data_IF_447585155610
#
_entry.id   IF_447585155610
#
_cell.length_a   1.000
_cell.length_b   1.000
_cell.length_c   1.000
_cell.angle_alpha   90.00
_cell.angle_beta   90.00
_cell.angle_gamma   90.00
#
_symmetry.space_group_name_H-M   'P 1'
#
loop_
_entity.id
_entity.type
_entity.pdbx_description
1 polymer ?
#
# COMPACT_ATOMS: atom_id res chain seq x y z
N UNK A 1 3.34 -8.23 -18.93
CA UNK A 1 3.31 -8.60 -17.55
C UNK A 1 4.90 -9.57 -16.91
N UNK A 2 5.53 -9.12 -16.21
CA UNK A 2 6.82 -9.56 -15.40
C UNK A 2 6.48 -11.15 -15.60
N UNK A 3 5.34 -11.69 -14.87
CA UNK A 3 5.15 -12.71 -14.83
C UNK A 3 4.92 -13.93 -15.84
N UNK A 4 4.17 -13.35 -17.08
CA UNK A 4 4.27 -13.88 -18.60
C UNK A 4 5.80 -14.26 -19.44
N UNK A 5 6.79 -12.95 -18.85
CA UNK A 5 8.63 -13.31 -19.17
C UNK A 5 8.75 -14.56 -18.53
N UNK A 6 8.42 -14.12 -17.02
CA UNK A 6 8.96 -15.50 -16.46
C UNK A 6 8.57 -17.07 -16.90
N UNK A 7 6.78 -17.19 -16.90
CA UNK A 7 6.29 -18.14 -17.41
C UNK A 7 6.74 -18.73 -18.84
N UNK A 8 7.40 -18.00 -19.45
CA UNK A 8 7.85 -17.95 -20.75
C UNK A 8 9.05 -18.58 -20.80
N UNK A 9 10.30 -18.21 -20.02
CA UNK A 9 11.49 -18.94 -20.08
C UNK A 9 11.40 -20.73 -19.52
N UNK A 10 9.95 -20.98 -18.82
CA UNK A 10 9.92 -21.90 -18.41
C UNK A 10 8.68 -22.72 -19.46
N UNK A 11 9.01 -22.60 -20.92
CA UNK A 11 7.64 -22.75 -21.58
C UNK A 11 6.45 -23.04 -21.72
N UNK A 12 5.82 -21.80 -20.98
CA UNK A 12 4.21 -21.97 -20.44
C UNK A 12 3.81 -20.75 -21.31
N UNK A 13 2.68 -20.99 -22.07
CA UNK A 13 2.02 -19.94 -22.51
C UNK A 13 0.88 -18.82 -21.80
N UNK A 14 1.12 -18.17 -21.43
CA UNK A 14 0.50 -16.96 -20.27
C UNK A 14 -0.69 -15.96 -21.42
N UNK A 15 -0.43 -16.42 -22.61
CA UNK A 15 -1.02 -15.33 -23.12
C UNK A 15 -2.22 -15.38 -24.08
N UNK A 16 -2.87 -16.56 -23.64
CA UNK A 16 -4.01 -16.95 -23.68
C UNK A 16 -5.21 -17.30 -23.07
N UNK A 17 -4.99 -17.23 -21.32
CA UNK A 17 -5.66 -17.22 -20.27
C UNK A 17 -6.85 -16.57 -19.99
N UNK A 18 -8.06 -17.10 -20.89
CA UNK A 18 -9.31 -16.26 -21.20
C UNK A 18 -10.40 -16.69 -19.61
N UNK A 19 -10.16 -17.96 -19.19
CA UNK A 19 -10.79 -18.28 -18.10
C UNK A 19 -10.47 -19.17 -17.47
N UNK A 20 -10.57 -19.81 -16.47
CA UNK A 20 -10.66 -20.52 -15.21
C UNK A 20 -10.22 -21.70 -15.16
N UNK A 21 -10.45 -22.39 -16.44
CA UNK A 21 -10.28 -23.67 -17.24
C UNK A 21 -8.77 -23.71 -17.29
N UNK A 22 -8.29 -22.45 -18.43
CA UNK A 22 -7.12 -21.85 -18.89
C UNK A 22 -6.06 -21.55 -17.50
N UNK A 23 -6.36 -21.23 -16.90
CA UNK A 23 -5.39 -20.82 -15.86
C UNK A 23 -5.61 -22.23 -14.64
N UNK A 24 -6.11 -22.72 -14.58
CA UNK A 24 -5.93 -24.04 -14.19
C UNK A 24 -5.04 -24.67 -14.61
N UNK A 25 -5.37 -24.80 -16.07
CA UNK A 25 -4.19 -26.36 -16.90
C UNK A 25 -2.94 -25.16 -16.57
N UNK A 26 -2.81 -23.93 -16.80
CA UNK A 26 -1.83 -23.42 -17.09
C UNK A 26 -0.69 -23.86 -15.56
N UNK A 27 -1.66 -23.11 -14.14
CA UNK A 27 -0.95 -24.19 -12.71
C UNK A 27 -0.50 -25.13 -13.05
N UNK A 28 -0.98 -26.20 -13.52
CA UNK A 28 -0.86 -27.42 -13.35
C UNK A 28 0.51 -28.27 -14.04
N UNK A 29 0.60 -27.35 -15.54
CA UNK A 29 1.45 -27.35 -16.38
C UNK A 29 2.99 -26.79 -15.54
N UNK A 30 2.70 -25.86 -15.12
CA UNK A 30 3.70 -24.76 -14.16
C UNK A 30 4.22 -25.90 -13.04
N UNK A 31 3.39 -26.78 -12.06
CA UNK A 31 3.64 -27.37 -11.34
C UNK A 31 4.36 -28.62 -11.77
N UNK A 32 4.05 -28.79 -12.79
CA UNK A 32 4.50 -30.47 -13.45
C UNK A 32 5.96 -29.92 -13.82
N UNK A 33 6.35 -28.95 -14.49
CA UNK A 33 7.44 -28.63 -15.08
C UNK A 33 8.56 -27.78 -14.02
N UNK A 34 8.24 -27.42 -12.88
CA UNK A 34 9.24 -26.87 -11.94
C UNK A 34 9.48 -28.57 -10.83
N UNK A 35 8.77 -29.10 -10.89
CA UNK A 35 9.19 -30.85 -10.40
C UNK A 35 9.32 -30.24 -8.69
N UNK A 36 11.12 -30.89 -8.33
CA UNK A 36 11.11 -30.62 -6.81
C UNK A 36 11.41 -29.24 -6.15
N UNK A 37 12.17 -28.30 -6.77
CA UNK A 37 11.62 -27.06 -6.49
C UNK A 37 10.60 -26.36 -5.96
N UNK A 38 9.33 -26.79 -6.53
CA UNK A 38 7.71 -26.52 -6.03
C UNK A 38 7.42 -27.35 -4.70
N UNK A 39 8.41 -28.74 -4.35
CA UNK A 39 7.81 -29.59 -3.31
C UNK A 39 8.07 -28.88 -2.24
N UNK A 40 9.58 -27.52 -1.72
CA UNK A 40 10.44 -27.62 -1.29
C UNK A 40 9.83 -25.91 -0.20
N UNK A 41 9.21 -25.46 -1.64
CA UNK A 41 8.26 -23.82 -1.17
C UNK A 41 7.63 -23.14 -1.61
N UNK A 42 6.70 -22.40 -0.53
CA UNK A 42 5.15 -22.11 -0.78
C UNK A 42 5.14 -21.22 -1.63
N UNK A 43 3.75 -20.95 -1.99
CA UNK A 43 3.61 -20.43 -3.59
C UNK A 43 4.13 -18.97 -3.36
N UNK A 44 4.03 -18.36 -1.62
CA UNK A 44 4.49 -16.73 -1.78
C UNK A 44 5.97 -16.69 -1.95
N UNK A 45 6.58 -17.74 -1.22
CA UNK A 45 7.86 -18.01 -1.58
C UNK A 45 8.52 -17.81 -3.00
N UNK A 46 7.75 -18.71 -3.71
CA UNK A 46 7.82 -19.28 -5.14
C UNK A 46 7.42 -17.74 -6.12
N UNK A 47 6.67 -16.78 -5.69
CA UNK A 47 6.18 -15.23 -5.70
C UNK A 47 7.32 -14.67 -6.10
N UNK A 48 7.41 -14.33 -4.68
CA UNK A 48 8.80 -13.84 -4.53
C UNK A 48 9.92 -13.74 -4.99
N UNK A 49 10.29 -14.86 -5.32
CA UNK A 49 11.68 -15.45 -5.80
C UNK A 49 11.44 -14.79 -7.85
N UNK A 50 10.30 -15.28 -8.00
CA UNK A 50 10.01 -14.59 -9.35
C UNK A 50 9.99 -13.21 -9.39
N UNK A 51 10.01 -12.64 -8.72
CA UNK A 51 9.99 -11.12 -8.77
C UNK A 51 11.14 -10.83 -8.48
N UNK A 52 12.06 -11.54 -7.68
CA UNK A 52 13.40 -11.07 -7.58
C UNK A 52 14.69 -11.53 -8.75
N UNK A 53 14.02 -12.36 -9.33
CA UNK A 53 15.13 -12.83 -10.63
C UNK A 53 14.69 -12.80 -11.96
N UNK A 54 13.89 -11.22 -11.99
CA UNK A 54 13.96 -10.52 -12.93
C UNK A 54 14.48 -9.46 -13.52
N UNK A 55 15.76 -9.48 -14.49
CA UNK A 55 16.39 -8.50 -14.93
C UNK A 55 16.07 -7.20 -14.82
N UNK A 56 16.34 -6.24 -14.29
CA UNK A 56 16.50 -5.11 -14.00
C UNK A 56 16.91 -3.77 -14.92
N UNK A 57 16.99 -3.99 -15.96
CA UNK A 57 17.30 -3.29 -17.15
C UNK A 57 16.58 -2.02 -18.06
N UNK A 58 15.35 -2.71 -18.16
CA UNK A 58 14.90 -2.18 -19.05
C UNK A 58 13.14 -1.24 -18.66
N UNK A 59 13.27 -2.14 -17.42
CA UNK A 59 11.53 -1.74 -16.77
C UNK A 59 11.85 -0.27 -15.88
N UNK A 60 12.81 -0.07 -15.05
CA UNK A 60 13.09 0.96 -13.95
C UNK A 60 12.88 2.04 -14.87
N UNK A 61 13.07 2.46 -15.47
CA UNK A 61 13.10 3.85 -16.34
C UNK A 61 11.49 4.37 -16.58
N UNK A 62 10.74 3.34 -17.03
CA UNK A 62 9.37 3.48 -17.06
C UNK A 62 8.91 3.60 -15.67
N UNK A 63 8.91 2.69 -14.84
CA UNK A 63 8.16 2.67 -13.66
C UNK A 63 8.66 4.03 -12.88
N UNK A 64 10.16 4.47 -12.82
CA UNK A 64 9.98 5.57 -12.11
C UNK A 64 9.60 7.19 -12.62
N UNK A 65 9.77 7.15 -13.88
CA UNK A 65 8.79 7.97 -14.42
C UNK A 65 7.26 7.82 -13.89
N UNK A 66 6.51 6.28 -14.22
CA UNK A 66 5.24 6.36 -13.26
C UNK A 66 5.76 7.01 -12.23
N UNK A 67 6.04 6.90 -11.46
CA UNK A 67 5.95 7.16 -9.86
C UNK A 67 5.88 8.82 -9.77
N UNK A 68 6.88 9.32 -10.30
CA UNK A 68 6.76 10.99 -10.55
C UNK A 68 5.75 11.53 -11.54
N UNK A 69 4.98 10.97 -11.76
CA UNK A 69 3.73 11.33 -12.74
C UNK A 69 2.56 11.44 -11.39
N UNK A 70 2.95 10.37 -10.59
CA UNK A 70 1.76 10.21 -9.25
C UNK A 70 2.43 10.82 -8.21
N UNK A 71 3.39 11.07 -8.01
CA UNK A 71 4.17 12.17 -7.04
C UNK A 71 3.81 13.58 -7.05
N UNK A 72 3.58 14.29 -8.50
CA UNK A 72 3.38 15.55 -8.96
C UNK A 72 2.13 16.05 -9.08
N UNK A 73 1.02 14.67 -9.42
CA UNK A 73 -0.32 14.74 -8.92
C UNK A 73 -0.56 14.75 -7.64
N UNK A 74 -0.06 13.77 -7.17
CA UNK A 74 -0.24 14.39 -5.41
C UNK A 74 0.25 15.57 -4.69
N UNK A 75 0.82 16.28 -5.26
CA UNK A 75 1.55 17.16 -4.97
C UNK A 75 0.32 18.72 -5.31
N UNK A 76 0.04 18.28 -6.25
CA UNK A 76 -1.04 19.01 -6.95
C UNK A 76 -2.54 18.50 -6.17
N UNK A 77 -3.21 17.79 -6.50
CA UNK A 77 -4.06 17.40 -6.28
C UNK A 77 -5.07 16.89 -4.44
N UNK A 78 -3.49 16.81 -3.91
CA UNK A 78 -3.06 15.90 -2.29
C UNK A 78 -4.00 14.81 -2.00
N UNK A 79 -4.62 14.31 -3.29
CA UNK A 79 -5.15 12.65 -2.76
C UNK A 79 -5.76 11.85 -4.07
N UNK A 80 -5.21 10.79 -4.77
CA UNK A 80 -5.77 10.14 -5.11
C UNK A 80 -6.34 8.60 -5.36
N UNK A 81 -6.40 7.85 -6.11
CA UNK A 81 -6.80 6.47 -5.92
C UNK A 81 -6.15 5.80 -7.13
N UNK A 82 -5.47 4.59 -6.41
CA UNK A 82 -4.74 4.15 -7.71
C UNK A 82 -5.95 2.33 -7.60
N UNK A 83 -6.11 2.21 -8.59
CA UNK A 83 -7.31 1.00 -9.37
C UNK A 83 -6.62 0.49 -10.14
N UNK A 84 -6.80 -0.78 -9.98
CA UNK A 84 -6.04 -1.77 -11.19
C UNK A 84 -6.93 -3.39 -11.01
N UNK A 85 -5.95 -4.08 -11.53
CA UNK A 85 -6.99 -5.74 -11.07
C UNK A 85 -6.23 -5.96 -9.98
N UNK A 86 -6.55 -7.08 -9.42
CA UNK A 86 -6.03 -8.05 -8.19
C UNK A 86 -4.32 -8.32 -8.10
N UNK A 87 -3.77 -8.15 -7.22
CA UNK A 87 -2.11 -8.95 -7.46
C UNK A 87 -1.08 -8.36 -7.98
N UNK A 88 -2.11 -7.10 -9.01
CA UNK A 88 -0.89 -6.05 -9.90
C UNK A 88 0.21 -5.45 -9.06
N UNK A 89 0.35 -5.35 -7.64
CA UNK A 89 1.74 -4.82 -6.83
C UNK A 89 0.99 -3.08 -6.35
N UNK A 90 -0.67 -2.50 -6.16
CA UNK A 90 -0.80 -1.19 -6.36
C UNK A 90 -0.60 -1.35 -4.79
N UNK A 91 -0.56 -1.57 -3.43
CA UNK A 91 -0.12 -1.69 -2.34
C UNK A 91 1.28 -1.30 -2.21
N UNK A 92 2.15 -2.10 -2.79
CA UNK A 92 3.21 -1.82 -2.83
C UNK A 92 3.33 -0.54 -3.49
N UNK A 93 3.10 0.05 -4.87
CA UNK A 93 3.16 1.12 -4.99
C UNK A 93 3.05 1.93 -4.98
N UNK A 94 1.56 1.92 -3.73
CA UNK A 94 1.37 2.91 -2.79
C UNK A 94 1.99 3.53 -2.10
N UNK A 95 3.23 2.42 -1.41
CA UNK A 95 4.19 2.79 -0.07
C UNK A 95 5.08 3.07 -1.09
N UNK A 96 5.77 2.56 -2.21
CA UNK A 96 7.01 3.35 -3.08
C UNK A 96 6.54 4.44 -2.90
N UNK A 97 5.60 5.02 -3.43
CA UNK A 97 5.08 6.40 -3.56
C UNK A 97 5.41 7.58 -2.55
N UNK A 98 4.51 6.87 -1.49
CA UNK A 98 4.55 7.65 -0.16
C UNK A 98 5.65 7.80 0.70
N UNK A 99 6.87 7.00 0.26
CA UNK A 99 8.34 7.22 0.88
C UNK A 99 8.90 7.87 -0.33
N UNK A 100 8.79 7.96 -1.75
CA UNK A 100 9.67 8.70 -2.19
C UNK A 100 9.02 10.42 -2.30
N UNK A 101 8.11 10.67 -2.24
CA UNK A 101 7.60 11.58 -2.05
C UNK A 101 7.69 12.44 -0.29
N UNK A 102 7.79 11.92 0.90
CA UNK A 102 8.35 12.32 1.83
C UNK A 102 10.07 12.15 1.77
N UNK A 103 10.92 11.20 1.29
CA UNK A 103 12.09 11.42 0.62
C UNK A 103 12.21 11.43 -0.70
N UNK A 104 12.51 12.29 -1.45
CA UNK A 104 12.72 12.63 -2.78
C UNK A 104 14.18 12.01 -3.15
N UNK A 105 14.88 11.88 -2.56
CA UNK A 105 16.60 11.20 -2.32
C UNK A 105 16.37 10.01 -2.57
N UNK A 106 15.44 9.47 -2.54
CA UNK A 106 15.41 8.19 -3.02
C UNK A 106 15.22 6.85 -3.76
N UNK A 107 14.91 8.18 -4.51
CA UNK A 107 14.70 8.00 -6.52
C UNK A 107 15.78 7.05 -7.01
N UNK A 108 15.12 5.97 -7.77
CA UNK A 108 16.22 4.72 -8.20
C UNK A 108 17.23 3.94 -7.32
N UNK A 109 16.52 4.33 -6.29
CA UNK A 109 17.17 3.24 -4.81
C UNK A 109 16.55 1.61 -4.77
N UNK A 110 17.43 0.95 -4.26
CA UNK A 110 17.45 -0.40 -4.04
C UNK A 110 15.82 -0.43 -2.96
N UNK A 111 14.81 -1.62 -3.20
CA UNK A 111 13.85 -1.98 -2.85
C UNK A 111 14.02 -1.66 -1.35
N UNK A 112 15.48 -2.59 -1.09
CA UNK A 112 15.98 -2.48 0.68
C UNK A 112 15.86 -1.38 1.22
N UNK A 113 16.08 -0.21 0.43
CA UNK A 113 16.49 1.06 0.77
C UNK A 113 14.90 1.55 1.43
N UNK A 114 14.20 1.46 0.32
CA UNK A 114 12.63 1.69 0.48
C UNK A 114 11.93 1.28 1.60
N UNK A 115 12.17 0.10 1.57
CA UNK A 115 11.65 -0.66 2.96
C UNK A 115 11.80 -0.30 4.50
N UNK A 116 13.26 0.10 4.14
CA UNK A 116 14.26 0.98 5.41
C UNK A 116 13.63 2.31 5.80
N UNK A 117 13.10 2.91 5.00
CA UNK A 117 13.13 4.22 5.15
C UNK A 117 10.86 4.39 5.17
N UNK A 118 10.81 3.57 4.55
CA UNK A 118 9.16 3.38 5.37
C UNK A 118 9.14 3.23 6.44
N UNK A 119 9.59 1.81 6.93
CA UNK A 119 9.24 1.55 8.76
C UNK A 119 9.94 3.11 9.23
N UNK A 120 10.71 3.60 9.15
CA UNK A 120 11.23 5.21 9.87
C UNK A 120 10.28 5.75 9.97
N UNK A 121 9.80 6.46 8.61
CA UNK A 121 9.18 7.28 8.52
C UNK A 121 7.15 6.94 9.01
N UNK A 122 7.00 5.69 9.64
CA UNK A 122 5.81 5.14 9.74
C UNK A 122 6.16 4.74 11.36
N UNK A 123 7.36 4.94 12.05
CA UNK A 123 7.78 5.08 13.74
C UNK A 123 7.57 6.49 13.48
N UNK A 124 8.01 7.51 12.57
CA UNK A 124 8.15 8.77 12.75
C UNK A 124 6.26 9.23 13.04
N UNK A 125 5.87 8.88 12.63
CA UNK A 125 4.24 8.74 11.97
C UNK A 125 3.65 9.61 10.96
N UNK A 126 5.04 9.80 9.93
CA UNK A 126 5.20 10.58 8.55
C UNK A 126 4.03 9.46 7.45
N UNK A 127 4.13 8.36 7.41
CA UNK A 127 3.20 7.41 6.72
C UNK A 127 2.31 6.76 7.89
N UNK A 128 1.32 6.56 7.39
CA UNK A 128 0.19 5.81 8.11
C UNK A 128 -0.39 5.36 6.88
N UNK A 129 -0.67 3.90 7.33
CA UNK A 129 -1.45 2.91 6.51
C UNK A 129 -2.93 2.35 7.51
N UNK A 130 -4.12 2.13 6.95
CA UNK A 130 -5.47 1.65 7.18
C UNK A 130 -6.07 1.11 6.10
N UNK A 131 -5.91 -0.25 6.18
CA UNK A 131 -7.18 -1.20 5.57
C UNK A 131 -8.91 -1.21 5.74
N UNK A 132 -9.53 -1.00 4.64
CA UNK A 132 -10.89 -0.99 4.77
C UNK A 132 -11.57 -2.20 5.13
N UNK A 133 -12.17 -1.75 5.80
CA UNK A 133 -13.17 -3.53 6.15
C UNK A 133 -14.47 -3.23 7.00
N UNK A 134 -15.21 -4.07 6.59
CA UNK A 134 -16.96 -3.86 6.65
C UNK A 134 -17.10 -3.52 8.34
N UNK A 135 -16.50 -3.23 9.13
CA UNK A 135 -16.67 -3.02 10.48
C UNK A 135 -16.56 -1.84 11.28
N UNK A 136 -14.94 -1.28 9.90
CA UNK A 136 -14.62 0.10 10.40
C UNK A 136 -15.52 0.87 10.32
N UNK A 137 -15.55 2.22 11.17
CA UNK A 137 -16.22 3.33 11.02
C UNK A 137 -15.96 4.49 11.34
N UNK A 138 -16.48 5.66 11.58
CA UNK A 138 -16.27 6.78 11.70
C UNK A 138 -15.80 6.80 12.85
N UNK A 139 -15.96 6.60 14.03
CA UNK A 139 -15.31 6.35 15.74
C UNK A 139 -13.74 5.96 15.11
N UNK A 140 -13.37 4.47 14.66
CA UNK A 140 -12.16 4.47 14.74
C UNK A 140 -11.70 4.95 13.67
N UNK A 141 -12.34 5.82 12.72
CA UNK A 141 -11.43 6.39 11.51
C UNK A 141 -10.92 7.94 11.88
N UNK A 142 -11.89 8.60 12.33
CA UNK A 142 -12.13 9.90 12.70
C UNK A 142 -12.24 10.18 13.91
N UNK A 143 -12.76 10.17 15.00
CA UNK A 143 -12.94 10.05 16.25
C UNK A 143 -14.22 9.50 16.82
N UNK A 144 -14.29 8.78 18.36
CA UNK A 144 -15.53 7.78 19.08
C UNK A 144 -14.90 8.29 20.28
N UNK A 145 -16.16 7.80 21.03
CA UNK A 145 -16.31 7.78 22.48
C UNK A 145 -15.96 6.48 22.90
N UNK A 146 -14.78 6.28 24.06
CA UNK A 146 -14.73 5.45 24.55
C UNK A 146 -14.51 5.34 25.57
N UNK A 147 -14.90 4.18 25.76
CA UNK A 147 -15.19 4.23 27.98
C UNK A 147 -13.68 4.19 28.68
N UNK A 148 -13.38 4.62 29.13
CA UNK A 148 -11.91 4.85 30.35
C UNK A 148 -12.75 4.36 31.80
N UNK A 149 -12.14 2.98 32.64
CA UNK A 149 -12.13 2.87 33.89
C UNK A 149 -10.88 3.13 34.84
N UNK A 150 -11.24 3.96 35.49
CA UNK A 150 -10.42 4.67 36.69
C UNK A 150 -9.88 3.56 37.75
N UNK A 151 -8.61 3.66 38.65
CA UNK A 151 -8.39 2.53 39.10
C UNK A 151 -9.15 2.33 40.71
N UNK A 152 -10.47 3.60 40.11
CA UNK A 152 -11.52 3.27 41.55
C UNK A 152 -12.33 2.37 40.84
N UNK A 153 -12.43 1.91 39.81
CA UNK A 153 -13.69 1.34 39.02
C UNK A 153 -14.72 2.32 38.07
N UNK A 154 -14.53 3.12 38.50
CA UNK A 154 -15.61 4.51 37.38
C UNK A 154 -15.17 4.71 35.92
N UNK A 155 -16.32 4.71 35.84
CA UNK A 155 -16.57 4.64 34.03
C UNK A 155 -16.68 6.06 33.42
N UNK A 156 -15.68 6.57 32.87
CA UNK A 156 -15.48 7.82 32.34
C UNK A 156 -15.81 7.70 30.48
N UNK A 157 -16.24 8.85 29.81
CA UNK A 157 -15.92 8.42 28.59
C UNK A 157 -15.20 10.10 28.02
N UNK A 158 -13.90 9.23 27.19
CA UNK A 158 -13.38 9.94 26.45
C UNK A 158 -13.50 10.21 24.77
N UNK A 159 -13.66 10.85 24.48
CA UNK A 159 -13.25 11.39 22.98
C UNK A 159 -11.40 10.72 22.69
N UNK A 160 -11.37 9.95 21.73
CA UNK A 160 -10.45 9.38 21.00
C UNK A 160 -10.17 9.58 19.62
N UNK A 161 -8.82 10.55 19.08
CA UNK A 161 -8.90 10.15 17.78
C UNK A 161 -8.70 9.46 17.15
N UNK A 162 -9.14 9.02 15.79
CA UNK A 162 -8.98 7.93 14.82
C UNK A 162 -7.56 8.20 13.94
N UNK A 163 -7.53 7.44 13.24
CA UNK A 163 -6.24 7.43 12.34
C UNK A 163 -6.07 8.40 11.79
N UNK A 164 -7.67 8.63 10.78
CA UNK A 164 -7.16 10.08 9.88
C UNK A 164 -6.82 11.44 10.67
N UNK A 165 -7.95 11.94 12.17
CA UNK A 165 -7.45 13.01 12.93
C UNK A 165 -6.28 12.61 13.30
N UNK A 166 -5.69 11.62 13.91
CA UNK A 166 -4.33 12.25 14.26
C UNK A 166 -3.22 12.03 13.15
N UNK A 167 -3.34 11.68 12.03
CA UNK A 167 -2.48 12.63 11.03
C UNK A 167 -2.49 13.89 10.51
N UNK A 168 -3.82 14.03 10.65
CA UNK A 168 -4.09 15.56 10.21
C UNK A 168 -3.46 17.20 11.29
N UNK A 169 -3.97 16.21 12.24
CA UNK A 169 -2.97 17.02 14.03
C UNK A 169 -1.71 16.99 13.18
N UNK A 170 -0.87 15.70 13.41
CA UNK A 170 0.51 15.99 13.67
C UNK A 170 1.04 16.69 12.04
N UNK A 171 0.33 16.87 10.98
CA UNK A 171 0.45 17.61 10.24
C UNK A 171 0.50 18.81 10.34
N UNK A 172 -0.92 19.66 11.00
CA UNK A 172 -1.23 20.78 11.46
C UNK A 172 0.01 21.41 12.49
N UNK A 173 0.15 20.32 13.28
CA UNK A 173 1.56 21.07 14.47
C UNK A 173 2.30 21.27 13.67
N UNK A 174 3.13 20.15 12.71
CA UNK A 174 4.14 20.60 11.95
C UNK A 174 4.25 21.54 11.24
N UNK A 175 3.31 21.61 9.96
CA UNK A 175 3.14 23.07 9.82
C UNK A 175 3.50 24.26 10.60
N UNK A 176 2.68 24.30 11.92
CA UNK A 176 2.70 25.93 12.78
C UNK A 176 4.23 26.14 13.27
N UNK A 177 4.58 24.96 13.27
CA UNK A 177 6.79 25.48 13.89
C UNK A 177 7.50 26.30 12.93
N UNK A 178 6.81 26.15 11.27
CA UNK A 178 7.11 28.01 11.00
C UNK A 178 8.12 26.92 10.04
N UNK A 179 8.48 25.19 9.56
CA UNK A 179 9.57 24.91 8.80
C UNK A 179 9.29 25.11 7.35
N UNK A 180 9.88 25.73 6.50
CA UNK A 180 9.02 26.65 5.10
C UNK A 180 9.55 25.05 4.04
N UNK A 181 9.75 23.68 4.71
CA UNK A 181 9.91 22.60 3.77
C UNK A 181 9.76 21.20 4.46
N UNK A 182 8.30 21.30 4.83
CA UNK A 182 7.74 19.90 6.04
C UNK A 182 7.62 19.32 4.83
N UNK A 183 8.19 17.67 5.60
CA UNK A 183 7.99 16.81 4.79
C UNK A 183 6.34 16.50 4.72
N UNK A 184 5.52 15.62 3.68
CA UNK A 184 4.35 15.59 4.21
C UNK A 184 3.86 14.21 4.94
N UNK A 185 2.93 13.97 5.53
CA UNK A 185 2.00 13.53 6.07
C UNK A 185 1.29 12.99 4.97
N UNK A 186 1.16 11.40 4.52
CA UNK A 186 0.70 10.89 4.01
C UNK A 186 0.21 9.54 5.12
N UNK A 187 -1.59 9.59 4.00
CA UNK A 187 -2.46 8.21 4.97
C UNK A 187 -2.75 7.13 3.49
N UNK A 188 -2.16 6.30 3.50
CA UNK A 188 -2.78 5.41 3.12
C UNK A 188 -3.94 4.46 3.18
N UNK A 189 -4.81 4.17 2.29
CA UNK A 189 -5.94 3.87 2.13
C UNK A 189 -6.13 2.56 1.83
N UNK A 190 -5.72 1.09 2.34
CA UNK A 190 -5.80 -0.09 1.18
C UNK A 190 -6.91 -0.22 1.45
N UNK A 191 -7.70 -1.50 -0.10
CA UNK A 191 -9.21 -1.93 0.17
C UNK A 191 -10.10 -0.92 0.76
N UNK A 192 -10.19 0.16 -0.16
CA UNK A 192 -11.09 1.11 0.34
C UNK A 192 -12.32 0.70 -0.43
N UNK A 193 -12.86 -0.11 -1.28
CA UNK A 193 -13.87 -0.88 -1.49
C UNK A 193 -14.59 -1.67 -0.68
N UNK A 194 -13.69 -2.14 0.00
CA UNK A 194 -14.24 -3.15 1.16
C UNK A 194 -14.94 -2.66 2.45
N UNK A 195 -14.95 -1.20 2.75
CA UNK A 195 -15.53 -0.36 3.34
C UNK A 195 -16.26 0.11 2.91
N UNK A 196 -17.49 0.58 4.16
CA UNK A 196 -18.84 1.14 4.00
C UNK A 196 -18.06 2.78 4.12
N UNK A 197 -18.07 3.25 3.01
CA UNK A 197 -17.24 4.48 2.93
C UNK A 197 -18.00 5.98 3.36
N UNK A 198 -19.20 5.80 3.00
CA UNK A 198 -20.08 6.84 3.82
C UNK A 198 -20.08 6.64 5.43
N UNK A 199 -20.27 5.40 5.83
CA UNK A 199 -19.92 5.04 7.00
C UNK A 199 -19.02 5.38 8.02
N UNK A 200 -17.67 5.46 7.29
CA UNK A 200 -16.16 5.49 7.51
C UNK A 200 -16.15 7.45 7.59
N UNK A 201 -16.53 7.93 6.37
CA UNK A 201 -16.20 9.42 6.40
C UNK A 201 -17.43 10.12 6.59
N UNK A 202 -18.10 9.47 6.97
CA UNK A 202 -19.74 10.41 7.57
C UNK A 202 -19.82 11.99 7.14
N UNK A 203 -20.04 13.28 7.62
CA UNK A 203 -20.24 14.18 6.83
C UNK A 203 -18.72 14.58 6.22
N UNK A 204 -17.76 13.97 6.31
CA UNK A 204 -16.56 14.53 5.65
C UNK A 204 -16.43 14.42 4.37
N UNK A 205 -17.24 13.41 3.46
CA UNK A 205 -18.26 13.37 2.37
C UNK A 205 -18.66 14.65 1.83
N UNK A 206 -19.02 15.28 2.42
CA UNK A 206 -19.95 16.35 2.21
C UNK A 206 -19.29 17.70 2.44
N UNK A 207 -18.07 17.76 2.81
CA UNK A 207 -16.78 19.33 2.78
C UNK A 207 -16.50 19.06 1.52
#
# INVERSE_FOLDING_TARGET
SRNRKYLKEYGLDADNINDWASYSKLLADFKSKLGKEIKEKTIPEFSANAYDGAEEDDDESGKEKFYQEIINLLKYKKNIILEGAPGVGKTYDAVEVAVKLCTPGLVGKSRKAIEQEYRKLTEDGRISMVTFHQSLDYEEFVEGIKPETDDSGNISYKIVDGIFKQVCERAATAASDGVDNVTPYVLIIDEFNRGNVSKIFGELITL
#
